data_IF_912143665538
#
_entry.id   IF_912143665538
#
_cell.length_a   1.000
_cell.length_b   1.000
_cell.length_c   1.000
_cell.angle_alpha   90.00
_cell.angle_beta   90.00
_cell.angle_gamma   90.00
#
_symmetry.space_group_name_H-M   'P 1'
#
loop_
_entity.id
_entity.type
_entity.pdbx_description
1 polymer ?
#
# COMPACT_ATOMS: atom_id res chain seq x y z
N UNK A 1 26.81 -3.81 50.57
CA UNK A 1 26.09 -3.60 49.09
C UNK A 1 26.16 -3.96 47.48
N UNK A 2 26.92 -5.44 47.48
CA UNK A 2 26.30 -6.52 46.31
C UNK A 2 24.94 -7.00 45.96
N UNK A 3 24.52 -6.75 46.97
CA UNK A 3 23.01 -7.26 46.65
C UNK A 3 22.02 -6.58 46.09
N UNK A 4 22.09 -4.80 46.33
CA UNK A 4 21.37 -3.47 45.14
C UNK A 4 21.87 -3.97 43.96
N UNK A 5 22.81 -4.40 43.71
CA UNK A 5 23.48 -4.05 41.96
C UNK A 5 23.48 -5.43 41.27
N UNK A 6 22.75 -6.20 42.02
CA UNK A 6 22.04 -7.64 41.59
C UNK A 6 21.10 -7.69 40.92
N UNK A 7 19.81 -6.68 41.81
CA UNK A 7 18.76 -7.08 41.56
C UNK A 7 18.69 -5.66 40.15
N UNK A 8 19.86 -4.36 40.12
CA UNK A 8 19.60 -4.02 39.03
C UNK A 8 20.17 -4.56 37.53
N UNK A 9 20.84 -5.06 37.85
CA UNK A 9 21.23 -6.34 36.49
C UNK A 9 20.11 -7.04 36.75
N UNK A 10 19.38 -7.69 37.05
CA UNK A 10 17.95 -8.71 36.78
C UNK A 10 16.62 -7.35 36.16
N UNK A 11 16.56 -6.60 36.57
CA UNK A 11 15.40 -5.13 36.12
C UNK A 11 15.89 -5.04 35.02
N UNK A 12 17.37 -4.29 34.73
CA UNK A 12 17.78 -4.05 33.30
C UNK A 12 17.19 -5.46 31.92
N UNK A 13 18.14 -6.21 32.53
CA UNK A 13 17.69 -7.34 31.65
C UNK A 13 16.36 -7.83 31.54
N UNK A 14 15.65 -7.46 32.53
CA UNK A 14 14.18 -7.74 32.39
C UNK A 14 13.13 -6.67 30.70
N UNK A 15 13.89 -5.90 31.42
CA UNK A 15 13.66 -4.44 30.53
C UNK A 15 13.83 -4.60 29.00
N UNK A 16 15.07 -4.80 28.83
CA UNK A 16 15.67 -4.85 27.68
C UNK A 16 14.97 -6.38 26.71
N UNK A 17 14.46 -7.32 27.61
CA UNK A 17 14.38 -8.44 26.94
C UNK A 17 12.43 -7.87 26.52
N UNK A 18 11.87 -7.31 27.59
CA UNK A 18 10.37 -6.70 27.12
C UNK A 18 10.33 -5.89 25.72
N UNK A 19 11.37 -4.45 25.86
CA UNK A 19 11.77 -4.09 24.96
C UNK A 19 12.13 -4.70 23.90
N UNK A 20 12.61 -5.43 23.55
CA UNK A 20 13.19 -6.63 22.53
C UNK A 20 11.99 -7.48 22.09
N UNK A 21 11.52 -7.66 22.83
CA UNK A 21 9.59 -8.46 22.67
C UNK A 21 8.80 -7.30 22.28
N UNK A 22 8.62 -6.25 22.68
CA UNK A 22 8.24 -5.50 21.86
C UNK A 22 8.09 -5.08 20.54
N UNK A 23 9.40 -4.51 20.17
CA UNK A 23 9.64 -4.29 19.21
C UNK A 23 9.48 -5.16 17.82
N UNK A 24 9.71 -6.82 18.38
CA UNK A 24 9.55 -7.80 17.10
C UNK A 24 7.46 -7.82 17.08
N UNK A 25 6.84 -7.68 18.26
CA UNK A 25 5.61 -7.87 18.06
C UNK A 25 5.00 -6.55 17.25
N UNK A 26 5.20 -5.15 17.66
CA UNK A 26 5.06 -4.05 16.56
C UNK A 26 5.31 -3.74 15.01
N UNK A 27 5.01 -5.04 14.56
CA UNK A 27 4.73 -5.22 13.04
C UNK A 27 3.66 -5.02 12.79
N UNK A 28 4.13 -4.18 11.67
CA UNK A 28 2.39 -3.38 10.49
C UNK A 28 2.26 -4.54 9.91
N UNK A 29 0.76 -5.38 9.77
CA UNK A 29 0.31 -6.13 9.31
C UNK A 29 -0.44 -5.54 7.82
N UNK A 30 -0.76 -4.49 7.58
CA UNK A 30 -1.14 -3.88 6.74
C UNK A 30 -0.99 -4.49 5.47
N UNK A 31 0.61 -4.63 5.19
CA UNK A 31 1.13 -5.40 3.74
C UNK A 31 0.15 -6.84 3.30
N UNK A 32 -0.48 -7.48 4.17
CA UNK A 32 -1.14 -8.74 4.25
C UNK A 32 -2.58 -8.24 3.26
N UNK A 33 -2.88 -7.10 3.38
CA UNK A 33 -4.01 -6.34 3.25
C UNK A 33 -4.21 -5.43 2.06
N UNK A 34 -2.79 -5.43 1.58
CA UNK A 34 -2.55 -4.63 0.76
C UNK A 34 -2.18 -4.85 -0.51
N UNK A 35 -2.53 -4.54 -1.58
CA UNK A 35 -1.24 -4.75 -3.20
C UNK A 35 0.04 -4.12 -3.34
N UNK A 36 0.41 -5.31 -3.36
CA UNK A 36 1.96 -4.84 -4.15
C UNK A 36 2.51 -3.28 -4.79
N UNK A 37 3.44 -2.53 -4.41
CA UNK A 37 3.94 -2.13 -5.26
C UNK A 37 3.26 -0.49 -4.73
N UNK A 38 3.06 0.82 -5.98
CA UNK A 38 2.78 1.82 -5.28
C UNK A 38 1.41 2.37 -6.11
N UNK A 39 0.42 3.04 -5.95
CA UNK A 39 -1.05 3.59 -6.33
C UNK A 39 -0.43 4.54 -7.51
N UNK A 40 0.30 4.38 -7.92
CA UNK A 40 0.74 5.58 -9.19
C UNK A 40 -0.10 6.21 -10.47
N UNK A 41 -0.48 4.37 -10.52
CA UNK A 41 -2.08 4.40 -11.50
C UNK A 41 -3.28 5.17 -10.98
N UNK A 42 -3.18 5.31 -9.38
CA UNK A 42 -4.64 6.12 -9.45
C UNK A 42 -4.44 8.28 -9.61
N UNK A 43 -2.78 7.95 -9.78
CA UNK A 43 -2.88 9.90 -10.15
C UNK A 43 -2.54 9.64 -11.63
N UNK A 44 -2.85 8.70 -12.75
CA UNK A 44 -2.76 8.36 -13.79
C UNK A 44 -4.15 9.88 -14.41
N UNK A 45 -3.38 10.50 -15.70
CA UNK A 45 -4.68 11.74 -16.22
C UNK A 45 -5.35 10.89 -17.22
N UNK A 46 -6.31 11.59 -16.98
CA UNK A 46 -7.48 10.85 -17.50
C UNK A 46 -7.54 10.60 -19.31
N UNK A 47 -7.76 10.13 -19.59
CA UNK A 47 -8.02 9.32 -21.10
C UNK A 47 -8.98 10.91 -21.71
N UNK A 48 -8.18 11.12 -22.80
CA UNK A 48 -8.81 12.21 -23.80
C UNK A 48 -9.10 11.74 -25.29
N UNK A 49 -10.19 11.59 -25.98
CA UNK A 49 -10.45 11.37 -27.05
C UNK A 49 -9.83 12.18 -28.41
N UNK A 50 -8.78 11.55 -29.17
CA UNK A 50 -7.99 12.28 -30.14
C UNK A 50 -9.40 12.92 -31.50
N UNK A 51 -9.13 14.64 -31.22
CA UNK A 51 -9.99 15.15 -32.56
C UNK A 51 -9.02 14.77 -33.94
N UNK A 52 -9.53 14.31 -34.96
CA UNK A 52 -9.35 14.18 -36.09
C UNK A 52 -9.43 15.79 -36.87
N UNK A 53 -9.05 16.20 -37.45
CA UNK A 53 -9.12 17.34 -38.65
C UNK A 53 -10.18 16.61 -39.41
N UNK A 54 -11.27 17.53 -40.18
CA UNK A 54 -11.86 17.06 -41.37
C UNK A 54 -11.41 17.11 -42.66
N UNK A 55 -11.57 15.57 -42.98
CA UNK A 55 -10.76 14.75 -44.28
C UNK A 55 -9.96 13.92 -43.95
N UNK A 56 -9.55 13.68 -42.43
CA UNK A 56 -9.23 12.49 -41.91
C UNK A 56 -9.74 11.39 -40.73
N UNK A 57 -9.65 10.00 -41.18
CA UNK A 57 -9.97 8.64 -41.14
C UNK A 57 -8.78 8.52 -39.44
N UNK A 58 -9.19 8.31 -38.53
CA UNK A 58 -8.29 8.30 -37.59
C UNK A 58 -8.90 6.56 -37.48
N UNK A 59 -8.04 5.43 -37.18
CA UNK A 59 -8.38 4.38 -36.49
C UNK A 59 -8.78 4.44 -35.18
N UNK A 60 -9.77 5.12 -34.74
CA UNK A 60 -9.87 5.26 -33.38
C UNK A 60 -10.60 3.68 -32.51
N UNK A 61 -9.83 4.23 -31.15
CA UNK A 61 -9.89 2.78 -29.87
C UNK A 61 -11.31 1.79 -30.79
N UNK A 62 -10.47 0.56 -31.36
CA UNK A 62 -10.99 -0.35 -31.94
C UNK A 62 -10.16 -1.69 -31.72
N UNK A 63 -10.46 -2.77 -31.27
CA UNK A 63 -9.81 -3.97 -30.38
C UNK A 63 -9.75 -3.92 -28.89
N UNK A 64 -8.45 -4.56 -28.47
CA UNK A 64 -8.26 -5.13 -26.94
C UNK A 64 -8.67 -3.66 -26.01
N UNK A 65 -8.03 -3.29 -26.50
CA UNK A 65 -7.98 -2.16 -25.54
C UNK A 65 -9.03 -1.03 -25.37
N UNK A 66 -10.07 -1.32 -25.62
CA UNK A 66 -11.11 0.03 -25.13
C UNK A 66 -11.73 -0.50 -23.98
N UNK A 67 -11.57 0.25 -23.29
CA UNK A 67 -11.79 0.40 -21.50
C UNK A 67 -13.01 0.81 -21.45
N UNK A 68 -14.09 0.03 -20.94
CA UNK A 68 -15.43 0.40 -20.40
C UNK A 68 -15.29 1.15 -19.27
N UNK A 69 -16.18 2.57 -19.55
CA UNK A 69 -16.07 3.55 -18.42
C UNK A 69 -17.57 2.57 -17.55
N UNK A 70 -16.98 2.46 -16.33
CA UNK A 70 -18.42 1.77 -15.23
C UNK A 70 -17.60 2.48 -13.90
N UNK A 71 -18.73 3.47 -13.46
CA UNK A 71 -18.88 4.58 -12.26
C UNK A 71 -18.93 3.10 -11.12
N UNK A 72 -17.67 2.06 -10.77
CA UNK A 72 -17.58 1.44 -9.63
C UNK A 72 -17.37 2.86 -8.66
N UNK A 73 -18.00 1.74 -7.24
CA UNK A 73 -18.14 2.78 -5.72
C UNK A 73 -16.98 2.25 -4.87
N UNK A 74 -16.08 0.84 -5.48
CA UNK A 74 -15.44 0.00 -4.52
C UNK A 74 -14.17 0.58 -3.89
N UNK A 75 -13.58 0.15 -3.01
CA UNK A 75 -12.14 0.85 -2.64
C UNK A 75 -11.46 0.94 -3.48
N UNK A 76 -10.48 1.40 -3.47
CA UNK A 76 -8.89 0.96 -4.61
C UNK A 76 -7.79 1.74 -4.26
N UNK A 77 -6.71 1.16 -4.69
CA UNK A 77 -5.55 1.23 -4.03
C UNK A 77 -5.32 -0.08 -2.53
N UNK A 78 -4.58 0.82 -2.31
CA UNK A 78 -4.21 0.22 -0.48
C UNK A 78 -5.30 0.56 0.62
N UNK A 79 -6.40 1.03 0.14
CA UNK A 79 -7.33 0.98 1.06
C UNK A 79 -8.29 -0.34 0.80
N UNK A 80 -8.15 -0.80 -0.40
CA UNK A 80 -8.61 -2.18 -1.00
C UNK A 80 -8.22 -3.34 0.06
N UNK A 81 -9.42 -4.49 0.44
CA UNK A 81 -8.22 -5.32 1.12
C UNK A 81 -8.37 -6.52 0.22
N UNK A 82 -7.24 -6.98 0.31
CA UNK A 82 -7.13 -8.31 -1.12
C UNK A 82 -7.38 -9.98 -0.02
N UNK A 83 -7.30 -9.81 0.55
CA UNK A 83 -7.30 -11.34 1.75
C UNK A 83 -8.21 -12.41 1.11
#
# INVERSE_FOLDING_TARGET
MAYSVQKSRLAKVAGVSLVLLLAACSSDSRYKRQVSGDESYLDAAPLAELHAPAGMILPITTGDYVIPVTKGSGAVGKALDIR
#
